data_IF_937310016396
#
_entry.id   IF_937310016396
#
_cell.length_a   1.000
_cell.length_b   1.000
_cell.length_c   1.000
_cell.angle_alpha   90.00
_cell.angle_beta   90.00
_cell.angle_gamma   90.00
#
_symmetry.space_group_name_H-M   'P 1'
#
loop_
_entity.id
_entity.type
_entity.pdbx_description
1 polymer ?
#
# COMPACT_ATOMS: atom_id res chain seq x y z
N UNK A 1 -15.12 14.20 16.90
CA UNK A 1 -14.57 13.38 15.51
C UNK A 1 -14.98 11.94 15.05
N UNK A 2 -15.53 12.28 14.27
CA UNK A 2 -15.90 10.65 13.99
C UNK A 2 -14.86 9.84 13.28
N UNK A 3 -14.77 8.53 14.20
CA UNK A 3 -14.04 7.66 14.20
C UNK A 3 -13.45 7.11 12.97
N UNK A 4 -14.05 6.78 12.07
CA UNK A 4 -14.46 5.91 10.64
C UNK A 4 -15.54 6.97 9.93
N UNK A 5 -15.07 6.92 8.55
CA UNK A 5 -16.36 7.33 7.35
C UNK A 5 -16.97 6.45 7.00
N UNK A 6 -18.36 7.07 7.05
CA UNK A 6 -19.33 6.16 6.96
C UNK A 6 -19.69 5.61 5.78
N UNK A 7 -18.67 6.19 4.53
CA UNK A 7 -18.79 6.17 2.77
C UNK A 7 -19.10 4.05 2.66
N UNK A 8 -19.58 3.65 2.13
CA UNK A 8 -20.48 2.43 2.15
C UNK A 8 -20.81 1.92 0.76
N UNK A 9 -21.00 0.96 0.03
CA UNK A 9 -21.28 0.84 -1.15
C UNK A 9 -20.50 1.37 -2.46
N UNK A 10 -19.61 1.42 -2.33
CA UNK A 10 -19.12 2.35 -3.47
C UNK A 10 -19.06 1.42 -4.65
N UNK A 11 -18.81 1.46 -5.76
CA UNK A 11 -18.64 0.33 -7.03
C UNK A 11 -17.03 1.21 -7.84
N UNK A 12 -16.26 0.70 -7.41
CA UNK A 12 -15.06 1.04 -8.36
C UNK A 12 -14.51 0.48 -8.97
N UNK A 13 -15.19 -1.41 -9.69
CA UNK A 13 -15.05 -2.00 -10.16
C UNK A 13 -14.16 -1.67 -11.76
N UNK A 14 -14.70 -0.16 -12.26
CA UNK A 14 -14.19 0.20 -13.83
C UNK A 14 -13.68 1.40 -13.40
N UNK A 15 -12.92 1.70 -12.31
CA UNK A 15 -11.92 2.56 -12.17
C UNK A 15 -10.71 2.45 -11.74
N UNK A 16 -10.05 3.48 -12.24
CA UNK A 16 -8.53 3.25 -11.93
C UNK A 16 -7.84 4.12 -10.38
N UNK A 17 -7.77 3.42 -10.13
CA UNK A 17 -7.22 4.56 -8.80
C UNK A 17 -5.53 4.79 -8.45
N UNK A 18 -5.60 5.92 -9.79
CA UNK A 18 -4.47 6.11 -9.79
C UNK A 18 -4.48 7.72 -8.32
N UNK A 19 -3.20 7.10 -7.81
CA UNK A 19 -2.80 8.00 -6.29
C UNK A 19 -3.36 8.69 -5.48
N UNK A 20 -4.75 7.28 -5.03
CA UNK A 20 -5.76 7.54 -4.00
C UNK A 20 -5.29 7.62 -2.66
N UNK A 21 -5.96 8.37 -2.21
CA UNK A 21 -5.62 7.86 -0.61
C UNK A 21 -7.17 8.19 -0.05
N UNK A 22 -7.70 7.42 0.88
CA UNK A 22 -8.75 7.58 1.48
C UNK A 22 -8.78 8.59 2.73
N UNK A 23 -8.78 8.80 2.87
CA UNK A 23 -8.37 9.97 4.49
C UNK A 23 -9.48 9.71 5.65
N UNK A 24 -9.13 9.21 6.72
CA UNK A 24 -9.26 8.89 7.87
C UNK A 24 -10.15 7.69 7.27
N UNK A 25 -10.04 6.74 6.40
CA UNK A 25 -10.12 5.63 6.25
C UNK A 25 -11.36 4.96 5.36
N UNK A 26 -11.20 4.04 5.04
CA UNK A 26 -12.94 3.37 4.65
C UNK A 26 -12.92 2.20 4.68
N UNK A 27 -14.21 1.49 5.24
CA UNK A 27 -14.36 0.04 5.32
C UNK A 27 -13.82 -0.60 4.05
N UNK A 28 -12.62 -1.04 3.86
CA UNK A 28 -12.51 -1.09 2.73
C UNK A 28 -13.59 -3.02 2.28
N UNK A 29 -14.07 -3.71 3.09
CA UNK A 29 -15.03 -4.93 2.76
C UNK A 29 -16.45 -4.12 2.71
N UNK A 30 -16.43 -2.96 2.94
CA UNK A 30 -18.16 -2.33 2.29
C UNK A 30 -17.86 -2.13 1.09
N UNK A 31 -16.91 -1.79 -0.48
CA UNK A 31 -16.73 -1.42 -1.18
C UNK A 31 -16.52 -2.41 -2.10
N UNK A 32 -16.92 -2.12 -3.27
CA UNK A 32 -16.55 -3.12 -4.47
C UNK A 32 -15.30 -2.34 -5.26
N UNK A 33 -14.27 -3.33 -4.91
CA UNK A 33 -12.73 -2.97 -6.05
C UNK A 33 -12.45 -3.04 -7.25
N UNK A 34 -12.01 -2.65 -8.04
CA UNK A 34 -11.27 -3.14 -9.02
C UNK A 34 -10.83 -4.61 -9.03
N UNK A 35 -10.95 -5.41 -9.73
CA UNK A 35 -10.47 -7.15 -9.78
C UNK A 35 -9.16 -6.90 -10.72
N UNK A 36 -8.63 -7.93 -10.03
CA UNK A 36 -7.04 -8.16 -10.62
C UNK A 36 -5.93 -7.80 -9.66
N UNK A 37 -4.83 -8.38 -10.47
CA UNK A 37 -3.16 -8.09 -9.48
C UNK A 37 -2.72 -7.23 -9.66
N UNK A 38 -3.58 -5.94 -10.51
CA UNK A 38 -2.95 -4.51 -10.81
C UNK A 38 -3.16 -3.76 -9.43
N UNK A 39 -3.88 -4.25 -8.20
CA UNK A 39 -4.06 -3.51 -6.99
C UNK A 39 -3.24 -4.46 -5.69
N UNK A 40 -2.76 -3.47 -4.78
CA UNK A 40 -2.62 -4.14 -3.65
C UNK A 40 -3.31 -4.21 -2.59
N UNK A 41 -4.33 -4.90 -1.84
CA UNK A 41 -5.02 -4.53 -0.07
C UNK A 41 -4.02 -4.89 0.95
N UNK A 42 -3.75 -3.89 1.68
CA UNK A 42 -3.49 -4.66 2.83
C UNK A 42 -4.17 -3.85 4.04
N UNK A 43 -4.25 -4.94 5.15
CA UNK A 43 -4.89 -4.79 6.50
C UNK A 43 -3.45 -4.19 7.14
N UNK A 44 -3.68 -3.91 8.93
CA UNK A 44 -2.96 -3.56 9.46
C UNK A 44 -1.49 -3.00 8.99
N UNK A 45 -1.65 -1.89 8.06
CA UNK A 45 -0.93 -1.55 7.45
C UNK A 45 0.23 -0.93 8.15
N UNK A 46 0.37 -0.49 9.33
CA UNK A 46 1.45 0.11 10.04
C UNK A 46 2.61 -0.70 10.48
N UNK A 47 1.83 -2.54 11.45
CA UNK A 47 2.43 -3.83 11.58
C UNK A 47 3.22 -4.19 10.40
N UNK A 48 3.14 -4.10 9.27
CA UNK A 48 3.81 -4.34 7.73
C UNK A 48 4.31 -4.11 7.85
N UNK A 49 4.34 -2.52 7.34
CA UNK A 49 5.46 -1.59 7.23
C UNK A 49 6.61 -1.79 8.00
N UNK A 50 6.45 -2.04 9.65
CA UNK A 50 7.82 -2.65 10.39
C UNK A 50 8.19 -4.03 9.99
N UNK A 51 7.65 -5.11 10.25
CA UNK A 51 7.76 -6.16 9.52
C UNK A 51 8.42 -6.15 7.72
N UNK A 52 8.47 -5.39 6.96
CA UNK A 52 8.70 -5.64 6.07
C UNK A 52 9.63 -4.70 5.77
N UNK A 53 10.13 -3.67 6.78
CA UNK A 53 11.29 -2.62 6.82
C UNK A 53 12.49 -3.77 7.52
N UNK A 54 11.98 -4.71 8.40
CA UNK A 54 13.50 -6.22 8.28
C UNK A 54 13.59 -6.27 7.38
N UNK A 55 12.25 -6.97 6.74
CA UNK A 55 12.74 -7.47 5.31
C UNK A 55 13.55 -7.25 4.30
N UNK A 56 13.28 -5.85 3.87
CA UNK A 56 14.13 -5.03 2.99
C UNK A 56 15.75 -4.96 3.47
N UNK A 57 15.82 -4.92 4.72
CA UNK A 57 17.23 -4.88 5.68
C UNK A 57 17.68 -6.02 5.12
N UNK A 58 17.18 -7.20 5.43
CA UNK A 58 18.03 -8.11 4.84
C UNK A 58 18.37 -8.83 3.14
N UNK A 59 17.47 -7.55 2.44
CA UNK A 59 17.87 -7.67 1.14
C UNK A 59 19.46 -7.53 0.79
N UNK A 60 19.69 -7.68 -0.23
CA UNK A 60 21.36 -7.57 -0.91
C UNK A 60 21.56 -6.40 -1.01
N UNK A 61 23.02 -5.96 -0.44
CA UNK A 61 23.04 -4.20 -0.80
C UNK A 61 22.65 -3.52 -2.47
N UNK A 62 22.67 -3.08 -2.07
CA UNK A 62 22.54 -1.70 -3.57
C UNK A 62 21.23 -1.37 -3.70
N UNK A 63 20.87 -1.29 -5.51
CA UNK A 63 19.85 -0.24 -5.40
C UNK A 63 18.46 -0.60 -5.03
N UNK A 64 18.05 -1.93 -5.51
CA UNK A 64 17.51 -2.83 -5.15
C UNK A 64 16.59 -2.26 -3.01
N UNK A 65 17.36 -2.46 -2.67
CA UNK A 65 17.40 -2.35 -1.37
C UNK A 65 17.27 -0.38 -0.76
N UNK A 66 17.96 0.54 -1.62
CA UNK A 66 17.97 1.32 -1.28
C UNK A 66 16.31 2.64 -1.68
N UNK A 67 16.20 1.91 -3.21
CA UNK A 67 14.66 2.22 -3.44
C UNK A 67 13.88 1.55 -2.73
N UNK A 68 13.57 0.67 -2.59
CA UNK A 68 13.09 -0.26 -1.56
C UNK A 68 12.56 0.20 -0.18
N UNK A 69 13.81 0.83 0.85
CA UNK A 69 13.66 1.68 1.94
C UNK A 69 12.86 3.35 1.60
N UNK A 70 13.11 4.00 0.61
CA UNK A 70 12.73 4.97 0.52
C UNK A 70 11.02 4.77 0.10
N UNK A 71 11.08 4.03 -1.19
CA UNK A 71 9.58 3.52 -1.40
C UNK A 71 9.23 3.62 0.08
N UNK A 72 9.06 2.29 0.55
CA UNK A 72 8.69 2.19 2.43
C UNK A 72 8.57 3.32 3.20
N UNK A 73 9.23 4.03 3.07
CA UNK A 73 9.42 5.65 3.86
C UNK A 73 8.39 6.51 3.24
N UNK A 74 8.11 6.60 1.74
CA UNK A 74 6.96 7.60 1.28
C UNK A 74 6.04 6.85 1.47
N UNK A 75 5.75 5.53 1.25
CA UNK A 75 4.22 4.95 1.63
C UNK A 75 3.82 5.07 3.12
N UNK A 76 5.02 4.98 3.95
CA UNK A 76 4.36 5.62 5.78
C UNK A 76 3.84 6.46 5.71
N UNK A 77 4.86 7.74 5.22
CA UNK A 77 3.86 9.55 4.79
C UNK A 77 2.96 9.51 4.33
N UNK A 78 2.71 8.82 3.51
CA UNK A 78 1.51 9.12 2.38
C UNK A 78 -0.11 8.74 3.23
N UNK A 79 0.14 7.24 4.10
CA UNK A 79 -0.68 6.69 4.64
C UNK A 79 -0.63 6.60 6.31
N UNK A 80 0.17 7.59 6.66
CA UNK A 80 0.29 7.78 7.94
C UNK A 80 -0.73 7.73 9.60
N UNK A 81 -2.12 7.68 8.82
CA UNK A 81 -3.40 7.73 9.23
C UNK A 81 -4.28 6.51 9.24
N UNK A 82 -3.96 5.86 8.20
CA UNK A 82 -4.28 4.67 7.34
C UNK A 82 -3.93 3.38 8.11
N UNK A 83 -5.31 2.25 8.42
CA UNK A 83 -4.87 0.92 8.98
C UNK A 83 -4.98 0.30 8.09
N UNK A 84 -6.19 0.33 6.65
CA UNK A 84 -6.09 -0.24 5.56
C UNK A 84 -5.85 0.53 4.87
N UNK A 85 -5.32 -0.08 3.52
CA UNK A 85 -5.39 0.77 2.24
C UNK A 85 -5.65 -0.46 0.94
N UNK A 86 -5.43 0.63 -0.32
CA UNK A 86 -5.88 -0.33 -1.51
C UNK A 86 -4.78 1.21 -2.33
N UNK A 87 -3.69 0.69 -3.10
CA UNK A 87 -3.16 0.80 -4.16
C UNK A 87 -2.66 0.47 -5.28
N UNK A 88 -2.06 0.87 -6.33
CA UNK A 88 -1.89 0.16 -7.26
C UNK A 88 -0.60 -0.58 -6.80
N UNK A 89 -0.51 -1.69 -7.54
CA UNK A 89 1.08 -2.65 -7.61
C UNK A 89 2.11 -1.92 -8.48
N UNK A 90 1.95 -1.17 -9.92
CA UNK A 90 2.58 -0.68 -9.82
C UNK A 90 1.87 0.86 -10.30
N UNK A 91 2.48 2.30 -9.80
CA UNK A 91 1.98 3.43 -10.09
C UNK A 91 2.62 4.04 -10.63
N UNK A 92 2.41 5.13 -11.06
CA UNK A 92 2.99 6.11 -12.41
C UNK A 92 3.68 7.02 -11.35
N UNK A 93 2.27 7.38 -10.55
CA UNK A 93 2.82 8.51 -9.29
C UNK A 93 4.38 7.95 -8.40
N UNK A 94 4.17 7.16 -8.16
CA UNK A 94 6.05 6.66 -7.64
C UNK A 94 7.29 6.39 -8.14
N UNK A 95 8.36 7.03 -7.81
CA UNK A 95 9.60 6.96 -8.66
C UNK A 95 10.36 5.99 -8.78
N UNK A 96 10.09 5.02 -7.89
CA UNK A 96 10.94 3.77 -7.75
C UNK A 96 10.59 2.48 -9.67
N UNK A 97 11.48 1.95 -9.74
CA UNK A 97 11.01 1.04 -11.44
C UNK A 97 10.27 0.33 -10.80
N UNK A 98 9.26 -0.21 -11.67
CA UNK A 98 8.32 -0.92 -11.79
C UNK A 98 8.63 -2.51 -10.79
N UNK A 99 9.87 -3.01 -10.92
CA UNK A 99 10.57 -4.55 -10.01
C UNK A 99 10.56 -4.06 -8.96
N UNK A 100 11.02 -2.53 -8.54
CA UNK A 100 11.23 -2.43 -7.15
C UNK A 100 10.12 -1.97 -6.17
N UNK A 101 8.51 -1.51 -7.01
CA UNK A 101 7.62 -1.32 -6.59
C UNK A 101 6.96 -2.55 -6.14
N UNK A 102 6.75 -3.89 -7.22
CA UNK A 102 6.16 -5.14 -7.33
C UNK A 102 6.79 -5.86 -6.27
N UNK A 103 8.02 -5.32 -5.50
CA UNK A 103 9.35 -6.29 -5.01
C UNK A 103 8.72 -5.89 -3.15
N UNK A 104 8.43 -4.51 -3.33
CA UNK A 104 8.29 -3.35 -1.71
C UNK A 104 6.92 -3.91 -1.18
N UNK A 105 5.45 -4.22 -2.16
CA UNK A 105 4.26 -4.76 -2.22
C UNK A 105 4.32 -6.10 -1.81
N UNK A 106 5.14 -7.24 -2.17
CA UNK A 106 5.36 -7.90 -2.06
C UNK A 106 5.81 -8.40 -0.64
N UNK A 107 7.01 -8.12 0.20
CA UNK A 107 7.21 -7.67 1.41
C UNK A 107 5.99 -7.45 2.24
N UNK A 108 5.31 -6.63 1.60
CA UNK A 108 4.18 -5.66 2.90
C UNK A 108 3.35 -7.33 2.64
N UNK A 109 3.07 -7.74 1.96
CA UNK A 109 1.64 -8.54 1.47
C UNK A 109 2.32 -9.63 2.51
N UNK A 110 3.67 -10.34 1.93
CA UNK A 110 3.79 -11.75 3.46
C UNK A 110 4.40 -11.37 4.48
N UNK A 111 4.47 -10.05 4.86
CA UNK A 111 4.62 -9.40 5.94
C UNK A 111 3.83 -10.08 6.93
N UNK A 112 4.40 -10.50 8.24
CA UNK A 112 3.50 -11.51 9.08
C UNK A 112 3.18 -10.41 10.17
N UNK A 113 1.55 -10.38 11.00
CA UNK A 113 1.07 -9.58 11.72
C UNK A 113 0.02 -9.19 12.47
#
# INVERSE_FOLDING_TARGET
MRSKNDFRGNDFRDAQLIDTVFVFGIDLDQQRWPLGDDYVRLDKFHRRLEAARADILGWETGEMRTAGLAMLQSLAQRWQDQREIIGMRVSPAVKAAPRIQIRVWDALEHAKV
#
